data_IF_274318545795
#
_entry.id   IF_274318545795
#
_cell.length_a   1.000
_cell.length_b   1.000
_cell.length_c   1.000
_cell.angle_alpha   90.00
_cell.angle_beta   90.00
_cell.angle_gamma   90.00
#
_symmetry.space_group_name_H-M   'P 1'
#
loop_
_entity.id
_entity.type
_entity.pdbx_description
1 polymer ?
#
# COMPACT_ATOMS: atom_id res chain seq x y z
N UNK A 1 -28.35 24.93 8.87
CA UNK A 1 -27.77 24.07 8.12
C UNK A 1 -28.19 22.73 9.27
N UNK A 2 -28.38 21.67 8.87
CA UNK A 2 -28.79 19.92 9.71
C UNK A 2 -27.25 19.59 10.04
N UNK A 3 -26.95 19.55 11.10
CA UNK A 3 -26.01 18.21 10.71
C UNK A 3 -26.21 16.95 10.15
N UNK A 4 -25.25 16.41 9.31
CA UNK A 4 -25.22 15.47 9.13
C UNK A 4 -25.24 14.10 9.75
N UNK A 5 -26.32 13.40 10.06
CA UNK A 5 -26.49 12.88 11.45
C UNK A 5 -25.66 11.72 10.90
N UNK A 6 -24.49 11.35 11.64
CA UNK A 6 -23.75 9.99 12.03
C UNK A 6 -24.42 9.13 11.94
N UNK A 7 -24.12 8.18 10.46
CA UNK A 7 -25.35 6.85 10.79
C UNK A 7 -24.39 5.96 11.44
N UNK A 8 -24.87 5.17 12.55
CA UNK A 8 -24.78 4.89 13.60
C UNK A 8 -24.06 3.28 12.94
N UNK A 9 -24.40 2.88 12.07
CA UNK A 9 -24.68 1.34 11.98
C UNK A 9 -23.54 1.13 10.37
N UNK A 10 -22.35 2.02 10.54
CA UNK A 10 -21.30 1.43 9.51
C UNK A 10 -20.37 0.57 9.95
N UNK A 11 -20.14 -0.66 9.35
CA UNK A 11 -19.57 -1.95 10.24
C UNK A 11 -18.35 -1.26 9.48
N UNK A 12 -17.40 -1.36 9.91
CA UNK A 12 -16.22 -1.48 9.00
C UNK A 12 -15.40 -2.94 8.66
N UNK A 13 -15.62 -2.33 7.66
CA UNK A 13 -15.33 -3.77 6.25
C UNK A 13 -13.52 -4.17 6.68
N UNK A 14 -13.33 -5.47 7.37
CA UNK A 14 -11.68 -6.66 7.48
C UNK A 14 -12.09 -7.59 6.80
N UNK A 15 -10.78 -7.96 6.34
CA UNK A 15 -10.96 -9.13 5.98
C UNK A 15 -11.14 -10.32 6.68
N UNK A 16 -10.88 -11.73 5.87
CA UNK A 16 -11.14 -13.16 7.42
C UNK A 16 -9.69 -13.03 8.28
N UNK A 17 -8.74 -12.75 7.82
CA UNK A 17 -7.71 -12.69 9.10
C UNK A 17 -7.87 -11.31 10.13
N UNK A 18 -8.63 -10.25 9.58
CA UNK A 18 -9.03 -9.38 10.45
C UNK A 18 -7.90 -7.63 10.48
N UNK A 19 -7.54 -7.95 9.42
CA UNK A 19 -7.36 -6.54 8.48
C UNK A 19 -8.26 -5.78 8.14
N UNK A 20 -7.89 -4.72 8.41
CA UNK A 20 -8.80 -3.41 7.84
C UNK A 20 -8.42 -3.42 6.40
N UNK A 21 -10.35 -3.86 5.45
CA UNK A 21 -9.92 -3.78 4.28
C UNK A 21 -9.58 -2.82 3.73
N UNK A 22 -8.24 -2.79 2.34
CA UNK A 22 -8.11 -1.46 2.72
C UNK A 22 -7.17 -2.02 0.75
N UNK A 23 -7.58 -1.58 -0.18
CA UNK A 23 -7.17 -1.92 -1.50
C UNK A 23 -5.64 -1.61 -1.61
N UNK A 24 -5.07 -2.18 -1.99
CA UNK A 24 -3.60 -2.09 -2.64
C UNK A 24 -3.17 -3.04 -3.72
N UNK A 25 -2.64 -2.57 -5.17
CA UNK A 25 -1.52 -3.20 -6.39
C UNK A 25 -0.28 -2.89 -6.06
N UNK A 26 0.54 -4.45 -6.54
CA UNK A 26 1.78 -4.30 -6.07
C UNK A 26 2.38 -4.00 -7.70
N UNK A 27 3.00 -3.56 -8.14
CA UNK A 27 3.54 -3.64 -9.41
C UNK A 27 5.35 -4.07 -9.54
N UNK A 28 5.12 -4.50 -10.34
CA UNK A 28 6.35 -5.78 -10.68
C UNK A 28 6.73 -5.35 -11.99
N UNK A 29 8.30 -4.98 -12.34
CA UNK A 29 8.96 -5.19 -14.08
C UNK A 29 9.26 -6.59 -13.78
N UNK A 30 8.48 -7.00 -14.77
CA UNK A 30 9.14 -8.01 -15.55
C UNK A 30 10.18 -8.26 -16.43
N UNK A 31 11.18 -9.54 -16.29
CA UNK A 31 12.31 -9.33 -16.65
C UNK A 31 12.32 -10.69 -17.44
N UNK A 32 11.77 -11.85 -17.15
CA UNK A 32 11.52 -13.42 -17.87
C UNK A 32 9.90 -14.13 -17.37
N UNK A 33 9.38 -13.40 -18.55
CA UNK A 33 7.76 -14.03 -18.31
C UNK A 33 7.66 -15.69 -18.32
N UNK A 34 8.32 -16.88 -18.61
CA UNK A 34 8.83 -17.87 -18.53
C UNK A 34 8.62 -18.55 -17.24
N UNK A 35 9.92 -17.89 -16.67
CA UNK A 35 10.71 -17.85 -15.30
C UNK A 35 9.35 -17.79 -13.94
N UNK A 36 8.96 -16.89 -14.01
CA UNK A 36 8.09 -16.29 -13.29
C UNK A 36 7.07 -17.34 -12.92
N UNK A 37 6.10 -17.89 -14.00
CA UNK A 37 5.01 -18.77 -14.26
C UNK A 37 5.67 -20.32 -13.49
N UNK A 38 7.36 -20.45 -14.30
CA UNK A 38 7.67 -21.72 -13.59
C UNK A 38 8.44 -21.66 -11.94
N UNK A 39 8.30 -20.56 -11.05
CA UNK A 39 8.32 -20.21 -9.77
C UNK A 39 6.85 -20.31 -8.91
N UNK A 40 5.99 -19.54 -9.67
CA UNK A 40 5.03 -20.02 -8.87
C UNK A 40 4.11 -21.12 -9.28
N UNK A 41 4.69 -21.81 -10.28
CA UNK A 41 4.05 -23.34 -9.76
C UNK A 41 4.59 -24.06 -9.08
N UNK A 42 5.58 -23.31 -8.52
CA UNK A 42 6.59 -24.80 -7.50
C UNK A 42 6.32 -24.61 -5.93
N UNK A 43 5.89 -23.18 -5.61
CA UNK A 43 5.45 -22.48 -4.70
C UNK A 43 4.00 -23.09 -4.37
N UNK A 44 3.71 -24.17 -2.96
CA UNK A 44 2.52 -24.86 -2.87
C UNK A 44 1.27 -23.84 -2.07
N UNK A 45 1.47 -22.99 -1.64
CA UNK A 45 0.54 -21.38 -1.33
C UNK A 45 0.64 -20.57 -2.78
N UNK A 46 0.47 -21.36 -3.94
CA UNK A 46 0.06 -20.75 -5.26
C UNK A 46 -1.07 -21.26 -5.95
N UNK A 47 -1.48 -21.27 -6.71
CA UNK A 47 -2.48 -21.33 -7.61
C UNK A 47 -2.71 -21.20 -8.86
N UNK A 48 -3.11 -21.72 -10.06
CA UNK A 48 -3.66 -20.81 -11.07
C UNK A 48 -5.30 -21.09 -11.04
N UNK A 49 -6.09 -20.51 -11.03
CA UNK A 49 -7.41 -20.49 -10.69
C UNK A 49 -8.01 -20.10 -12.41
N UNK A 50 -9.49 -20.42 -12.62
CA UNK A 50 -10.09 -20.71 -13.89
C UNK A 50 -9.87 -19.51 -14.77
N UNK A 51 -9.78 -18.19 -14.29
CA UNK A 51 -9.56 -16.73 -14.47
C UNK A 51 -7.87 -16.71 -15.16
N UNK A 52 -7.69 -17.96 -15.14
CA UNK A 52 -6.10 -17.70 -15.97
C UNK A 52 -5.32 -16.86 -15.30
N UNK A 53 -4.90 -16.82 -13.51
CA UNK A 53 -4.34 -16.18 -12.89
C UNK A 53 -3.95 -16.81 -12.13
N UNK A 54 -2.57 -16.49 -11.19
CA UNK A 54 -2.29 -16.85 -10.37
C UNK A 54 -2.91 -16.59 -9.17
N UNK A 55 -2.98 -17.32 -7.94
CA UNK A 55 -4.02 -16.48 -6.99
C UNK A 55 -2.52 -17.16 -5.24
N UNK A 56 -2.59 -16.38 -4.80
CA UNK A 56 -1.63 -16.42 -3.67
C UNK A 56 -2.56 -16.91 -2.69
N UNK A 57 -2.27 -18.20 -1.92
CA UNK A 57 -3.27 -18.62 -1.39
C UNK A 57 -2.38 -18.92 0.71
N UNK A 58 -3.44 -18.53 1.94
CA UNK A 58 -3.01 -18.48 2.79
C UNK A 58 -2.73 -19.98 3.26
N UNK A 59 -1.49 -20.91 2.25
CA UNK A 59 -1.33 -22.08 2.98
C UNK A 59 0.08 -22.44 2.88
N UNK A 60 0.63 -23.46 2.94
CA UNK A 60 1.96 -23.97 2.84
C UNK A 60 2.71 -23.15 3.31
N UNK A 61 3.80 -22.65 2.43
CA UNK A 61 4.99 -21.32 2.79
C UNK A 61 4.19 -20.31 3.18
N UNK A 62 3.26 -19.59 2.78
CA UNK A 62 2.03 -19.09 3.57
C UNK A 62 1.98 -18.76 4.65
N UNK A 63 1.79 -20.04 5.25
CA UNK A 63 0.87 -20.12 6.78
C UNK A 63 2.01 -19.46 7.71
N UNK A 64 3.38 -19.04 7.97
CA UNK A 64 4.08 -18.82 8.22
C UNK A 64 4.21 -17.06 8.38
N UNK A 65 3.40 -16.49 7.45
CA UNK A 65 2.70 -15.55 7.48
C UNK A 65 2.11 -14.83 8.73
N UNK A 66 2.06 -13.73 9.73
CA UNK A 66 1.28 -13.40 10.76
C UNK A 66 0.96 -12.33 10.76
N UNK A 67 -0.69 -12.24 10.62
CA UNK A 67 -2.03 -11.35 10.56
C UNK A 67 -2.46 -11.16 11.94
N UNK A 68 -3.27 -10.22 12.15
CA UNK A 68 -4.16 -9.96 13.40
C UNK A 68 -4.93 -11.49 13.66
N UNK A 69 -5.57 -11.95 12.80
CA UNK A 69 -6.83 -12.89 12.89
C UNK A 69 -5.51 -14.32 12.73
N UNK A 70 -5.35 -15.25 13.46
CA UNK A 70 -5.23 -16.86 13.47
C UNK A 70 -5.84 -17.42 12.56
N UNK A 71 -4.53 -18.04 11.60
CA UNK A 71 -5.43 -19.15 10.68
C UNK A 71 -6.46 -20.50 11.09
N UNK A 72 -5.55 -20.43 12.13
CA UNK A 72 -6.75 -21.70 13.03
C UNK A 72 -7.99 -21.53 13.31
N UNK A 73 -8.44 -20.42 13.29
CA UNK A 73 -9.58 -19.50 14.23
C UNK A 73 -10.72 -19.36 12.65
N UNK A 74 -10.08 -19.32 11.33
CA UNK A 74 -10.90 -19.30 10.34
C UNK A 74 -11.53 -21.09 10.11
N UNK A 75 -12.76 -21.13 10.07
CA UNK A 75 -13.69 -21.94 9.70
C UNK A 75 -13.40 -22.95 8.41
N UNK A 76 -13.07 -24.33 8.73
CA UNK A 76 -12.10 -25.30 7.33
C UNK A 76 -12.79 -24.94 5.97
N UNK A 77 -13.90 -25.11 5.80
CA UNK A 77 -15.29 -24.37 5.11
C UNK A 77 -15.16 -23.89 4.05
N UNK A 78 -14.32 -22.44 5.10
CA UNK A 78 -14.10 -20.93 4.59
C UNK A 78 -12.66 -20.80 3.96
N UNK A 79 -12.05 -22.19 3.61
CA UNK A 79 -9.99 -21.95 3.25
C UNK A 79 -9.91 -22.94 1.88
N UNK A 80 -9.17 -22.59 1.18
CA UNK A 80 -8.32 -21.83 1.32
C UNK A 80 -8.60 -20.17 1.13
N UNK A 81 -7.95 -19.66 1.87
CA UNK A 81 -7.90 -17.97 2.11
C UNK A 81 -7.28 -17.25 1.07
N UNK A 82 -7.66 -16.54 -0.07
CA UNK A 82 -7.27 -15.70 -0.78
C UNK A 82 -6.60 -14.69 -0.64
N UNK A 83 -5.09 -14.65 -0.60
CA UNK A 83 -3.89 -13.34 -0.33
C UNK A 83 -3.96 -12.43 -0.74
N UNK A 84 -4.48 -12.62 -2.31
CA UNK A 84 -3.71 -11.93 -3.43
C UNK A 84 -4.11 -12.06 -4.68
N UNK A 85 -3.96 -11.65 -5.77
CA UNK A 85 -4.16 -12.76 -7.13
C UNK A 85 -3.04 -11.60 -7.82
N UNK A 86 -2.29 -12.17 -8.92
CA UNK A 86 -1.46 -11.91 -10.03
C UNK A 86 -2.15 -11.83 -11.36
N UNK A 87 -1.77 -10.74 -11.81
CA UNK A 87 -2.09 -10.17 -13.46
C UNK A 87 -0.79 -9.75 -13.62
N UNK A 88 -1.15 -9.97 -15.15
CA UNK A 88 -0.55 -9.66 -16.47
C UNK A 88 -1.05 -8.67 -17.42
N UNK A 89 -0.29 -7.32 -17.76
CA UNK A 89 -0.87 -6.59 -18.31
C UNK A 89 -0.37 -6.29 -19.50
N UNK A 90 1.12 -6.49 -19.61
CA UNK A 90 1.83 -6.94 -21.28
C UNK A 90 2.63 -8.02 -20.24
N UNK A 91 4.07 -7.86 -21.61
CA UNK A 91 4.96 -9.19 -21.27
C UNK A 91 5.93 -9.08 -20.34
N UNK A 92 5.81 -7.57 -19.92
CA UNK A 92 7.07 -6.56 -18.70
C UNK A 92 6.43 -5.94 -18.11
N UNK A 93 4.92 -5.90 -17.48
CA UNK A 93 5.05 -5.31 -16.41
C UNK A 93 3.24 -6.70 -15.49
N UNK A 94 3.99 -7.04 -14.30
CA UNK A 94 2.62 -7.83 -13.81
C UNK A 94 2.34 -7.17 -12.43
N UNK A 95 1.20 -7.02 -11.63
CA UNK A 95 0.76 -6.82 -10.56
C UNK A 95 -0.16 -7.74 -9.54
N UNK A 96 0.38 -7.55 -8.32
CA UNK A 96 -0.60 -8.13 -7.28
C UNK A 96 -1.37 -7.39 -6.36
N UNK A 97 -2.85 -7.81 -6.72
CA UNK A 97 -3.88 -7.30 -6.03
C UNK A 97 -3.92 -8.02 -4.54
N UNK A 98 -3.96 -6.83 -3.45
CA UNK A 98 -4.58 -7.52 -2.24
C UNK A 98 -5.72 -6.55 -1.42
N UNK A 99 -6.24 -7.26 -0.40
CA UNK A 99 -7.07 -6.54 0.13
C UNK A 99 -7.19 -5.64 1.64
N UNK A 100 -5.88 -6.18 1.92
CA UNK A 100 -5.04 -5.10 2.73
C UNK A 100 -3.69 -4.30 3.19
N UNK A 101 -3.51 -3.46 3.37
CA UNK A 101 -1.89 -3.24 3.45
C UNK A 101 -0.87 -3.74 3.97
N UNK A 102 -1.62 -4.66 5.49
CA UNK A 102 -0.71 -5.63 6.00
C UNK A 102 -0.43 -6.73 4.89
N UNK A 103 -1.05 -7.13 3.84
CA UNK A 103 -0.98 -7.92 3.01
C UNK A 103 0.03 -7.63 2.14
N UNK A 104 -0.07 -6.49 1.68
CA UNK A 104 0.82 -5.73 0.88
C UNK A 104 2.53 -5.63 1.30
N UNK A 105 2.21 -5.57 2.59
CA UNK A 105 3.97 -5.34 2.99
C UNK A 105 4.47 -6.37 3.19
N UNK A 106 3.66 -7.96 3.45
CA UNK A 106 4.15 -9.06 3.59
C UNK A 106 4.28 -9.77 2.47
N UNK A 107 3.62 -9.02 0.88
CA UNK A 107 3.28 -9.73 0.07
C UNK A 107 4.96 -9.77 -0.26
N UNK A 108 5.71 -8.27 -0.20
CA UNK A 108 6.86 -7.68 -0.62
C UNK A 108 7.62 -8.50 -0.21
N UNK A 109 7.87 -8.79 0.91
CA UNK A 109 8.76 -9.75 1.89
C UNK A 109 8.91 -10.89 1.71
N UNK A 110 7.60 -11.58 1.32
CA UNK A 110 7.22 -13.28 1.59
C UNK A 110 7.83 -13.53 -0.22
N UNK A 111 7.72 -12.51 -1.05
CA UNK A 111 7.82 -12.69 -2.95
C UNK A 111 9.14 -12.46 -2.83
N UNK A 112 10.27 -11.56 -2.59
CA UNK A 112 11.39 -11.27 -2.64
C UNK A 112 12.57 -12.50 -2.07
N UNK A 113 11.83 -13.20 -1.48
CA UNK A 113 12.40 -14.58 -1.26
C UNK A 113 12.51 -15.90 -1.81
N UNK A 114 11.46 -15.61 -2.76
CA UNK A 114 11.85 -16.90 -3.95
C UNK A 114 11.27 -16.56 -5.37
N UNK A 115 11.54 -14.79 -5.81
CA UNK A 115 11.37 -14.22 -7.15
C UNK A 115 12.73 -13.54 -7.21
N UNK A 116 13.37 -14.19 -8.55
CA UNK A 116 15.19 -13.64 -8.37
C UNK A 116 14.54 -12.17 -8.94
N UNK A 117 15.45 -11.52 -8.29
CA UNK A 117 15.57 -9.52 -9.01
C UNK A 117 15.01 -10.06 -10.89
N UNK A 118 16.62 -11.07 -11.18
CA UNK A 118 16.45 -11.18 -12.47
C UNK A 118 15.31 -11.73 -13.32
N UNK A 119 14.18 -12.29 -12.57
CA UNK A 119 12.92 -12.39 -12.77
C UNK A 119 11.66 -11.15 -12.83
N UNK A 120 11.98 -10.87 -11.65
CA UNK A 120 10.98 -9.72 -11.81
C UNK A 120 11.49 -8.71 -10.60
N UNK A 121 10.90 -7.48 -10.54
CA UNK A 121 11.27 -6.87 -9.56
C UNK A 121 10.26 -5.67 -9.06
N UNK A 122 9.96 -5.60 -7.54
CA UNK A 122 8.75 -4.69 -7.27
C UNK A 122 9.25 -3.44 -7.50
N UNK A 123 8.51 -2.71 -8.20
CA UNK A 123 8.52 -0.88 -8.31
C UNK A 123 7.52 0.20 -7.42
N UNK A 124 6.61 -0.18 -7.49
CA UNK A 124 5.91 0.85 -6.92
C UNK A 124 4.14 0.20 -6.62
N UNK A 125 3.52 1.07 -5.66
CA UNK A 125 2.15 0.45 -5.14
C UNK A 125 1.30 1.32 -5.17
N UNK A 126 0.15 1.02 -5.73
CA UNK A 126 -1.07 1.91 -5.87
C UNK A 126 -2.31 1.47 -4.62
N UNK A 127 -2.69 2.29 -3.92
CA UNK A 127 -3.43 2.11 -3.10
C UNK A 127 -4.93 2.98 -2.93
N UNK A 128 -6.17 2.35 -2.09
CA UNK A 128 -6.95 3.37 -1.79
C UNK A 128 -7.11 4.00 -0.56
N UNK A 129 -6.98 5.13 -0.33
CA UNK A 129 -6.57 6.17 0.64
C UNK A 129 -8.10 6.01 0.79
N UNK A 130 -9.24 4.84 1.59
CA UNK A 130 -10.57 4.93 2.17
C UNK A 130 -10.68 4.13 2.80
N UNK A 131 -11.13 3.84 4.00
CA UNK A 131 -11.82 2.19 4.59
C UNK A 131 -13.09 2.41 3.99
N UNK A 132 -13.46 0.73 3.86
CA UNK A 132 -14.70 0.27 3.23
C UNK A 132 -15.85 -0.22 4.46
N UNK A 133 -16.98 -0.47 4.33
CA UNK A 133 -18.05 -0.53 4.75
C UNK A 133 -18.93 -1.73 4.60
N UNK A 134 -19.99 -2.24 5.05
CA UNK A 134 -20.89 -3.34 4.74
C UNK A 134 -21.77 -2.46 4.12
N UNK A 135 -22.06 -1.16 4.02
CA UNK A 135 -23.32 -0.62 3.98
C UNK A 135 -24.25 -1.45 2.02
N UNK A 136 -23.71 -1.90 1.31
CA UNK A 136 -24.51 -2.03 0.18
C UNK A 136 -24.17 -3.64 -0.01
N UNK A 137 -23.48 -4.29 0.48
CA UNK A 137 -23.62 -5.54 0.72
C UNK A 137 -22.27 -6.63 -0.55
N UNK A 138 -21.63 -5.09 -1.14
CA UNK A 138 -21.02 -5.72 -2.21
C UNK A 138 -19.49 -5.53 -1.83
N UNK A 139 -18.68 -6.26 -1.66
CA UNK A 139 -17.18 -5.84 -1.88
C UNK A 139 -16.53 -5.03 -2.97
N UNK A 140 -15.91 -4.24 -2.22
CA UNK A 140 -15.20 -3.39 -3.53
C UNK A 140 -14.03 -4.26 -4.13
N UNK A 141 -14.14 -3.99 -5.50
CA UNK A 141 -12.97 -4.91 -6.46
C UNK A 141 -11.93 -3.63 -6.63
N UNK A 142 -10.57 -4.16 -7.23
CA UNK A 142 -9.49 -3.34 -7.52
C UNK A 142 -9.86 -2.37 -8.83
N UNK A 143 -10.58 -3.41 -9.84
CA UNK A 143 -10.80 -2.85 -10.99
C UNK A 143 -11.82 -1.47 -11.31
N UNK A 144 -12.83 -1.01 -10.02
CA UNK A 144 -13.24 0.14 -9.87
C UNK A 144 -12.35 1.24 -9.50
N UNK A 145 -11.21 0.85 -8.84
CA UNK A 145 -10.40 2.05 -8.71
C UNK A 145 -9.07 2.35 -9.30
N UNK A 146 -8.22 1.26 -9.70
CA UNK A 146 -6.97 1.11 -10.23
C UNK A 146 -7.24 1.43 -12.06
N UNK A 147 -8.16 0.51 -12.54
CA UNK A 147 -8.64 0.61 -14.09
C UNK A 147 -8.99 2.30 -14.47
N UNK A 148 -9.09 2.75 -13.73
CA UNK A 148 -10.01 4.21 -14.01
C UNK A 148 -8.71 5.50 -14.47
N UNK A 149 -9.32 6.09 -15.16
CA UNK A 149 -8.18 7.13 -15.40
C UNK A 149 -8.24 8.51 -15.04
N UNK A 150 -7.86 9.94 -14.95
CA UNK A 150 -6.28 9.89 -14.00
C UNK A 150 -5.59 8.90 -12.63
N UNK A 151 -4.39 8.57 -12.61
CA UNK A 151 -4.38 8.42 -11.15
C UNK A 151 -3.27 9.43 -10.62
N UNK A 152 -3.29 9.68 -9.57
CA UNK A 152 -2.12 10.77 -8.99
C UNK A 152 -1.17 9.74 -8.39
N UNK A 153 0.15 10.20 -9.58
CA UNK A 153 1.34 9.44 -9.37
C UNK A 153 2.14 10.34 -8.39
N UNK A 154 2.38 10.05 -7.29
CA UNK A 154 3.68 10.57 -6.55
C UNK A 154 4.98 10.32 -6.74
N UNK A 155 5.81 10.99 -7.66
CA UNK A 155 6.82 10.89 -8.54
C UNK A 155 7.65 11.88 -7.73
N UNK A 156 8.56 10.66 -6.25
CA UNK A 156 9.47 11.57 -5.36
C UNK A 156 10.37 12.17 -6.13
N UNK A 157 11.25 11.27 -7.46
CA UNK A 157 12.84 11.97 -8.07
C UNK A 157 12.25 13.46 -8.57
N UNK A 158 10.75 13.52 -9.12
CA UNK A 158 10.16 14.65 -9.37
C UNK A 158 10.23 16.18 -8.54
N UNK A 159 9.69 15.42 -7.55
CA UNK A 159 9.88 16.69 -5.70
C UNK A 159 11.49 16.71 -5.88
N UNK A 160 12.05 16.08 -5.66
CA UNK A 160 13.51 16.07 -5.23
C UNK A 160 14.33 16.71 -6.42
N UNK A 161 13.94 16.73 -7.46
CA UNK A 161 14.56 17.11 -8.61
C UNK A 161 13.60 19.15 -8.64
N UNK A 162 12.89 19.48 -8.55
CA UNK A 162 12.19 20.59 -8.56
C UNK A 162 12.69 20.91 -7.11
N UNK A 163 13.70 20.32 -5.95
CA UNK A 163 13.79 21.24 -4.84
C UNK A 163 15.49 21.24 -4.72
N UNK A 164 15.46 20.18 -5.81
CA UNK A 164 17.20 20.70 -6.06
C UNK A 164 17.22 21.71 -6.85
N UNK A 165 16.10 21.81 -7.79
CA UNK A 165 16.38 22.87 -8.88
C UNK A 165 16.01 24.07 -8.08
N UNK A 166 14.86 24.32 -7.18
CA UNK A 166 14.93 25.43 -5.97
C UNK A 166 15.85 25.56 -5.43
N UNK A 167 16.40 24.77 -4.65
CA UNK A 167 17.99 24.70 -3.78
C UNK A 167 19.19 25.29 -4.76
N UNK A 168 19.35 24.96 -6.30
CA UNK A 168 20.56 25.19 -6.75
C UNK A 168 20.81 26.56 -6.92
N UNK A 169 20.15 27.62 -6.51
CA UNK A 169 19.78 29.29 -7.20
C UNK A 169 20.15 29.80 -5.70
N UNK A 170 20.21 29.37 -4.33
CA UNK A 170 20.25 29.54 -3.16
C UNK A 170 22.09 28.99 -2.38
N UNK A 171 22.68 30.29 -2.09
CA UNK A 171 24.41 30.38 -1.55
C UNK A 171 24.20 29.51 -0.10
N UNK A 172 23.15 29.91 0.46
CA UNK A 172 23.39 29.78 2.02
C UNK A 172 22.45 28.21 2.36
N UNK A 173 23.57 27.27 3.11
CA UNK A 173 22.65 26.17 3.74
C UNK A 173 21.49 25.95 4.65
N UNK A 174 21.40 27.32 5.13
CA UNK A 174 20.29 27.54 6.51
C UNK A 174 18.81 27.56 5.49
N UNK A 175 18.72 28.50 4.28
CA UNK A 175 18.17 28.87 3.72
C UNK A 175 17.39 27.94 2.95
N UNK A 176 18.40 26.86 2.37
CA UNK A 176 17.96 25.73 1.36
C UNK A 176 17.22 24.71 2.22
N UNK A 177 17.31 24.61 3.72
CA UNK A 177 16.56 24.06 4.78
C UNK A 177 15.63 24.31 5.07
N UNK A 178 15.23 25.66 4.89
CA UNK A 178 14.26 26.31 5.09
C UNK A 178 13.09 25.84 4.53
N UNK A 179 13.06 26.28 2.60
CA UNK A 179 12.79 25.99 1.72
C UNK A 179 12.27 24.23 1.69
N UNK A 180 13.19 24.01 1.81
CA UNK A 180 12.60 22.38 1.74
C UNK A 180 11.77 21.85 2.32
N UNK A 181 11.79 22.48 3.86
CA UNK A 181 10.93 21.64 4.94
C UNK A 181 9.46 22.60 4.53
N UNK A 182 9.55 24.32 4.30
CA UNK A 182 8.37 24.32 4.03
C UNK A 182 7.79 23.98 2.91
N UNK A 183 8.39 22.97 1.59
CA UNK A 183 7.64 22.67 0.67
C UNK A 183 7.17 21.43 1.53
N UNK A 184 8.33 20.81 1.60
CA UNK A 184 7.16 19.48 2.48
C UNK A 184 6.23 19.56 3.70
N UNK A 185 6.00 20.89 4.49
CA UNK A 185 5.13 20.92 4.98
C UNK A 185 3.51 21.74 4.70
N UNK A 186 3.73 21.87 3.07
CA UNK A 186 2.69 22.45 2.26
C UNK A 186 2.40 20.99 1.81
N UNK A 187 2.93 20.31 0.98
CA UNK A 187 2.71 19.42 0.27
C UNK A 187 1.99 18.39 1.64
N UNK A 188 2.09 18.20 2.97
CA UNK A 188 1.79 17.18 3.99
C UNK A 188 0.16 17.79 4.01
N UNK A 189 0.13 19.20 3.77
CA UNK A 189 -1.53 19.55 3.86
C UNK A 189 -2.47 19.37 2.79
N UNK A 190 -1.96 19.23 2.13
CA UNK A 190 -2.64 18.15 0.79
C UNK A 190 -3.55 17.34 1.40
N UNK A 191 -4.75 17.01 0.73
CA UNK A 191 -5.66 16.36 1.07
C UNK A 191 -5.31 15.15 0.20
N UNK A 192 -5.59 13.92 1.03
CA UNK A 192 -5.11 12.87 0.10
C UNK A 192 -5.82 12.56 -0.99
N UNK A 193 -5.50 12.22 -1.96
CA UNK A 193 -6.42 11.43 -3.29
C UNK A 193 -6.79 10.26 -2.81
N UNK A 194 -8.11 9.41 -3.09
CA UNK A 194 -8.70 8.17 -2.62
C UNK A 194 -7.85 7.13 -3.41
N UNK A 195 -7.36 7.73 -4.92
CA UNK A 195 -6.34 6.52 -5.43
C UNK A 195 -4.89 6.99 -5.78
N UNK A 196 -4.18 6.64 -5.02
CA UNK A 196 -2.39 7.63 -5.35
C UNK A 196 -1.67 6.21 -5.54
N UNK A 197 -0.35 6.48 -6.17
CA UNK A 197 0.16 5.41 -6.72
C UNK A 197 1.80 5.90 -6.01
N UNK A 198 2.71 5.31 -5.52
CA UNK A 198 4.05 5.91 -5.02
C UNK A 198 5.29 4.85 -5.18
N UNK A 199 6.47 4.99 -5.01
CA UNK A 199 7.15 4.22 -5.06
C UNK A 199 7.40 3.29 -3.52
N UNK A 200 8.18 1.92 -3.90
CA UNK A 200 8.26 1.35 -2.54
C UNK A 200 9.95 1.45 -2.63
N UNK A 201 10.67 1.36 -3.29
CA UNK A 201 12.02 1.80 -2.87
C UNK A 201 12.77 0.51 -1.91
N UNK A 202 12.04 -0.37 -2.27
CA UNK A 202 12.05 -1.83 -1.41
C UNK A 202 13.74 -2.56 -1.23
N UNK A 203 14.26 -2.45 -2.51
CA UNK A 203 15.69 -2.87 -2.84
C UNK A 203 16.91 -1.78 -1.82
N UNK A 204 16.39 -0.47 -2.33
CA UNK A 204 17.30 0.19 -1.33
C UNK A 204 16.90 0.54 0.03
N UNK A 205 15.45 0.73 0.77
CA UNK A 205 15.22 0.77 1.75
C UNK A 205 14.70 -0.23 2.74
N UNK A 206 14.53 -1.39 1.81
CA UNK A 206 14.04 -2.72 2.66
C UNK A 206 12.70 -1.94 3.15
N UNK A 207 11.81 -2.85 3.64
CA UNK A 207 10.51 -2.59 4.24
C UNK A 207 9.84 -0.68 4.94
N UNK A 208 10.98 -0.87 5.63
CA UNK A 208 10.28 0.26 6.49
C UNK A 208 9.31 1.50 5.96
N UNK A 209 10.39 2.26 4.73
CA UNK A 209 9.78 3.27 4.15
C UNK A 209 8.38 3.10 3.65
N UNK A 210 7.85 1.52 3.47
CA UNK A 210 6.50 1.51 2.84
C UNK A 210 5.77 1.00 3.69
N UNK A 211 6.13 0.73 5.23
CA UNK A 211 5.53 0.30 6.29
C UNK A 211 4.89 1.22 6.89
N UNK A 212 5.82 2.36 7.03
CA UNK A 212 5.85 3.82 7.28
C UNK A 212 4.94 4.59 6.67
N UNK A 213 4.85 4.43 5.42
CA UNK A 213 3.66 4.64 4.15
C UNK A 213 2.23 4.34 4.46
N UNK A 214 2.15 3.14 4.41
CA UNK A 214 0.72 2.28 4.80
C UNK A 214 0.43 2.64 5.91
N UNK A 215 0.78 3.07 6.61
CA UNK A 215 0.47 3.32 8.43
C UNK A 215 0.07 4.71 8.30
N UNK A 216 0.87 5.50 7.83
CA UNK A 216 0.32 7.15 8.02
C UNK A 216 -1.33 6.77 7.36
N UNK A 217 -0.94 6.26 5.88
CA UNK A 217 -2.32 6.73 5.34
C UNK A 217 -3.79 5.93 5.77
N UNK A 218 -3.17 4.91 6.36
CA UNK A 218 -4.53 3.86 7.41
C UNK A 218 -4.82 4.95 8.35
N UNK A 219 -3.83 5.82 9.21
CA UNK A 219 -4.08 6.66 10.25
C UNK A 219 -5.36 7.50 9.81
N UNK A 220 -4.70 8.10 8.45
CA UNK A 220 -5.59 9.12 7.66
C UNK A 220 -7.36 8.72 7.74
N UNK A 221 -6.77 7.65 6.53
CA UNK A 221 -8.37 6.98 6.27
C UNK A 221 -9.14 6.47 7.07
N UNK A 222 -8.93 6.16 8.63
CA UNK A 222 -9.26 6.05 10.00
C UNK A 222 -9.91 7.48 10.27
N UNK A 223 -9.31 8.16 10.30
CA UNK A 223 -9.69 10.20 10.75
C UNK A 223 -10.99 10.23 9.79
N UNK A 224 -10.76 9.92 8.84
CA UNK A 224 -11.70 10.45 7.63
C UNK A 224 -13.17 9.24 8.01
N UNK A 225 -12.74 8.55 8.43
CA UNK A 225 -13.86 7.62 8.84
C UNK A 225 -14.60 8.02 9.61
N UNK A 226 -13.97 8.45 10.81
CA UNK A 226 -14.74 8.35 11.98
C UNK A 226 -14.90 10.59 12.03
N UNK A 227 -15.38 10.61 11.01
CA UNK A 227 -15.37 12.15 10.27
C UNK A 227 -15.06 13.20 10.15
N UNK A 228 -13.33 12.85 10.75
CA UNK A 228 -12.92 14.39 10.44
C UNK A 228 -11.95 14.03 8.95
N UNK A 229 -12.84 14.82 8.25
CA UNK A 229 -12.29 14.57 6.87
C UNK A 229 -11.28 15.30 6.29
N UNK A 230 -11.26 16.55 7.07
CA UNK A 230 -10.39 17.64 6.26
C UNK A 230 -8.91 17.08 7.21
N UNK A 231 -8.24 16.08 7.85
CA UNK A 231 -7.25 15.41 8.83
C UNK A 231 -6.57 15.02 7.65
N UNK A 232 -5.34 15.53 7.47
CA UNK A 232 -3.62 15.43 6.61
C UNK A 232 -2.48 14.48 7.15
N UNK A 233 -1.70 14.16 6.33
CA UNK A 233 -0.55 14.19 6.68
C UNK A 233 0.38 15.02 7.56
N UNK A 234 -0.14 16.65 7.67
CA UNK A 234 0.13 17.63 8.56
C UNK A 234 -0.55 17.37 9.87
N UNK A 235 -1.78 17.20 10.17
CA UNK A 235 -1.72 16.95 11.32
C UNK A 235 -1.50 15.57 12.07
N UNK A 236 -0.83 14.41 11.43
CA UNK A 236 -0.02 13.29 12.03
C UNK A 236 0.67 12.97 12.06
N UNK A 237 1.95 14.48 11.48
CA UNK A 237 2.75 14.61 12.10
C UNK A 237 3.10 15.78 13.18
N UNK A 238 2.17 16.55 13.20
CA UNK A 238 1.82 17.32 14.52
C UNK A 238 1.51 16.21 15.51
N UNK A 239 1.14 15.46 15.83
CA UNK A 239 0.78 14.25 16.70
C UNK A 239 1.92 13.63 17.00
N UNK A 240 2.84 13.02 16.00
CA UNK A 240 3.69 11.92 16.33
C UNK A 240 5.14 12.72 16.83
N UNK A 241 5.39 13.88 15.89
CA UNK A 241 6.81 14.60 16.70
C UNK A 241 6.78 15.23 18.10
N UNK A 242 6.00 15.57 18.56
CA UNK A 242 6.48 15.78 20.01
C UNK A 242 6.76 14.21 20.55
N UNK A 243 6.23 13.20 20.40
CA UNK A 243 6.49 11.61 20.65
C UNK A 243 7.82 10.93 20.84
N UNK A 244 8.08 11.99 19.54
CA UNK A 244 9.32 11.01 18.83
C UNK A 244 10.96 11.54 20.05
N UNK A 245 11.60 10.35 20.49
CA UNK A 245 12.35 10.39 20.90
C UNK A 245 13.70 11.34 20.99
N UNK A 246 14.23 11.85 20.95
CA UNK A 246 15.41 12.86 20.31
C UNK A 246 16.73 12.04 19.56
N UNK A 247 16.70 12.90 18.47
CA UNK A 247 17.61 11.53 17.12
C UNK A 247 19.01 11.93 18.01
N UNK A 248 19.73 10.79 18.29
CA UNK A 248 20.61 10.90 18.85
C UNK A 248 21.58 11.15 17.44
N UNK A 249 22.18 12.41 17.41
CA UNK A 249 23.40 12.59 16.75
C UNK A 249 24.41 12.04 16.80
N UNK A 250 25.18 11.21 15.88
CA UNK A 250 26.32 10.72 16.14
C UNK A 250 27.13 11.86 15.42
#
# INVERSE_FOLDING_TARGET
MPAEKEDKNRILLKTMTQETYMLARIHYDLFDKEKIQLIFSKLRCMAYDIEGRWVWLYEDEAKKLKFEGSYYEIPKERRPIVLGSFYSKKDDETYLNVNSFDRAKKAVTFFDKYIPRTVAMVTDIEVVNKIFDYSDGNLPKHEDYFDKEPIKIKDTEKTMNELENIASSIENPSERLEIALTHMENSAKEHLPEVERFPIHFYEDGIMGLDGSLKMRETIALQHWSGNKDYTFYDLMQEIIPKMPPLKMK
#
